data_IF_513474042889
#
_entry.id   IF_513474042889
#
_cell.length_a   1.000
_cell.length_b   1.000
_cell.length_c   1.000
_cell.angle_alpha   90.00
_cell.angle_beta   90.00
_cell.angle_gamma   90.00
#
_symmetry.space_group_name_H-M   'P 1'
#
loop_
_entity.id
_entity.type
_entity.pdbx_description
1 polymer ?
#
# COMPACT_ATOMS: atom_id res chain seq x y z
N UNK A 1 -24.65 9.32 4.85
CA UNK A 1 -23.86 7.91 5.03
C UNK A 1 -22.86 8.06 4.09
N UNK A 2 -23.20 8.56 3.08
CA UNK A 2 -21.58 7.78 2.29
C UNK A 2 -20.70 8.95 2.53
N UNK A 3 -20.65 9.82 2.63
CA UNK A 3 -19.92 11.10 3.61
C UNK A 3 -18.93 10.69 4.71
N UNK A 4 -19.85 9.72 5.68
CA UNK A 4 -18.96 9.27 6.61
C UNK A 4 -18.68 8.15 6.70
N UNK A 5 -18.78 7.38 5.36
CA UNK A 5 -18.59 5.99 5.18
C UNK A 5 -16.64 6.47 4.38
N UNK A 6 -16.55 7.16 3.56
CA UNK A 6 -15.70 7.68 2.99
C UNK A 6 -14.76 8.82 4.19
N UNK A 7 -15.40 9.32 5.01
CA UNK A 7 -14.11 9.95 6.10
C UNK A 7 -13.63 9.00 6.93
N UNK A 8 -14.53 7.83 7.23
CA UNK A 8 -14.10 6.66 8.43
C UNK A 8 -12.75 5.78 7.34
N UNK A 9 -13.04 5.37 6.41
CA UNK A 9 -12.17 4.81 5.45
C UNK A 9 -11.33 5.71 5.06
N UNK A 10 -10.92 7.10 5.04
CA UNK A 10 -9.36 7.87 4.91
C UNK A 10 -9.46 8.46 6.39
N UNK A 11 -9.73 8.08 7.61
CA UNK A 11 -9.13 7.84 8.59
C UNK A 11 -8.60 6.24 9.24
N UNK A 12 -8.83 5.50 8.67
CA UNK A 12 -8.20 3.89 8.85
C UNK A 12 -6.70 4.09 8.43
N UNK A 13 -6.65 5.05 6.86
CA UNK A 13 -5.62 4.98 6.57
C UNK A 13 -4.24 5.52 7.04
N UNK A 14 -4.49 6.08 8.74
CA UNK A 14 -3.68 5.67 9.92
C UNK A 14 -2.45 5.10 10.19
N UNK A 15 -3.25 3.58 10.07
CA UNK A 15 -2.45 2.29 10.32
C UNK A 15 -1.57 2.20 9.17
N UNK A 16 -2.23 2.41 7.54
CA UNK A 16 -1.29 2.07 6.92
C UNK A 16 0.24 3.45 6.71
N UNK A 17 -0.12 4.15 7.48
CA UNK A 17 0.71 5.53 7.55
C UNK A 17 1.38 5.24 8.38
N UNK A 18 1.24 4.65 9.80
CA UNK A 18 2.36 4.05 10.62
C UNK A 18 3.09 2.95 10.05
N UNK A 19 2.92 2.08 9.25
CA UNK A 19 3.65 1.02 8.70
C UNK A 19 4.59 1.41 7.94
N UNK A 20 4.01 2.48 7.03
CA UNK A 20 5.26 3.30 6.28
C UNK A 20 6.17 3.97 7.06
N UNK A 21 6.01 4.47 8.17
CA UNK A 21 7.20 5.27 9.48
C UNK A 21 8.21 3.89 9.75
N UNK A 22 7.10 3.21 10.04
CA UNK A 22 7.66 1.84 10.67
C UNK A 22 8.84 1.36 9.99
N UNK A 23 8.58 1.10 8.39
CA UNK A 23 9.48 0.65 8.04
C UNK A 23 10.89 1.82 7.60
N UNK A 24 10.44 3.02 7.16
CA UNK A 24 11.69 4.05 7.48
C UNK A 24 12.15 4.10 8.60
N UNK A 25 11.76 3.60 9.97
CA UNK A 25 12.41 3.16 11.62
C UNK A 25 13.09 2.16 11.63
N UNK A 26 12.97 1.19 11.09
CA UNK A 26 13.63 0.16 10.39
C UNK A 26 14.74 -0.72 9.45
N UNK A 27 14.25 0.46 8.55
CA UNK A 27 15.27 0.60 7.26
C UNK A 27 15.24 -0.84 6.29
N UNK A 28 13.71 -1.35 6.46
CA UNK A 28 13.58 -2.66 5.83
C UNK A 28 11.82 -2.94 5.82
N UNK A 29 11.26 -4.11 4.90
CA UNK A 29 9.93 -3.97 4.68
C UNK A 29 9.44 -5.52 5.00
N UNK A 30 10.56 -6.30 5.52
CA UNK A 30 10.38 -7.92 5.98
C UNK A 30 8.40 -7.71 6.59
N UNK A 31 8.62 -7.48 7.60
CA UNK A 31 6.88 -7.08 7.96
C UNK A 31 5.86 -6.73 7.31
N UNK A 32 5.83 -6.21 5.82
CA UNK A 32 4.63 -5.92 5.29
C UNK A 32 4.61 -6.48 3.94
N UNK A 33 4.22 -7.59 3.62
CA UNK A 33 3.60 -8.81 2.84
C UNK A 33 3.55 -8.02 1.60
N UNK A 34 4.17 -8.36 0.28
CA UNK A 34 4.30 -7.76 -0.85
C UNK A 34 3.38 -8.02 -1.34
N UNK A 35 2.71 -9.54 -1.71
CA UNK A 35 1.47 -10.02 -2.66
C UNK A 35 0.32 -9.18 -1.68
N UNK A 36 0.06 -8.69 -0.61
CA UNK A 36 -1.13 -8.21 -0.17
C UNK A 36 -1.18 -7.21 -0.41
N UNK A 37 -0.17 -6.28 -0.71
CA UNK A 37 0.23 -5.13 -0.89
C UNK A 37 -0.25 -4.45 -2.43
N UNK A 38 0.27 -5.65 -3.24
CA UNK A 38 0.09 -5.67 -4.63
C UNK A 38 -1.59 -6.26 -4.99
N UNK A 39 -2.43 -6.57 -4.32
CA UNK A 39 -3.71 -7.19 -4.17
C UNK A 39 -4.77 -5.93 -3.70
N UNK A 40 -4.19 -5.29 -2.52
CA UNK A 40 -4.70 -3.84 -2.46
C UNK A 40 -4.30 -2.93 -3.58
N UNK A 41 -3.20 -2.81 -4.00
CA UNK A 41 -3.10 -1.81 -5.29
C UNK A 41 -4.12 -2.18 -6.60
N UNK A 42 -4.48 -3.04 -6.56
CA UNK A 42 -5.00 -3.45 -7.82
C UNK A 42 -6.55 -3.58 -7.34
N UNK A 43 -6.76 -3.36 -6.18
CA UNK A 43 -8.39 -3.61 -5.76
C UNK A 43 -9.22 -1.86 -5.81
N UNK A 44 -7.58 -0.98 -5.03
CA UNK A 44 -8.23 0.23 -4.72
C UNK A 44 -7.99 0.65 -6.12
N UNK A 45 -7.37 0.41 -7.22
CA UNK A 45 -7.51 0.85 -8.56
C UNK A 45 -9.28 0.42 -9.18
N UNK A 46 -9.12 -0.68 -9.00
CA UNK A 46 -10.42 -0.83 -9.30
C UNK A 46 -12.07 -0.66 -8.69
N UNK A 47 -12.02 -0.29 -7.57
CA UNK A 47 -12.86 0.49 -6.54
C UNK A 47 -12.80 2.17 -6.77
N UNK A 48 -11.49 3.02 -7.43
CA UNK A 48 -11.61 3.87 -7.77
C UNK A 48 -12.52 4.66 -9.00
N UNK A 49 -12.14 3.54 -10.01
CA UNK A 49 -12.65 3.46 -11.13
C UNK A 49 -14.34 3.11 -10.96
N UNK A 50 -14.47 2.22 -10.44
CA UNK A 50 -15.95 2.32 -9.89
C UNK A 50 -16.76 3.06 -9.66
N UNK A 51 -16.04 3.74 -8.80
CA UNK A 51 -16.60 5.05 -8.13
C UNK A 51 -17.07 6.55 -8.91
N UNK A 52 -16.08 6.26 -10.23
CA UNK A 52 -16.07 7.10 -10.90
C UNK A 52 -17.46 7.02 -11.83
N UNK A 53 -17.26 5.54 -12.42
CA UNK A 53 -17.95 5.04 -13.28
C UNK A 53 -19.90 5.14 -13.15
N UNK A 54 -19.58 4.90 -11.40
CA UNK A 54 -21.43 5.08 -11.20
C UNK A 54 -21.06 6.48 -10.12
N UNK A 55 -21.27 7.18 -10.52
CA UNK A 55 -20.67 8.71 -10.00
C UNK A 55 -20.56 8.46 -8.48
N UNK A 56 -20.08 8.18 -7.96
CA UNK A 56 -20.26 7.68 -6.67
C UNK A 56 -19.20 8.29 -6.16
N UNK A 57 -18.58 9.78 -5.91
CA UNK A 57 -16.98 10.38 -5.84
C UNK A 57 -16.67 10.39 -4.23
N UNK A 58 -17.99 9.64 -3.48
CA UNK A 58 -16.66 9.33 -2.23
C UNK A 58 -16.19 8.22 -1.82
N UNK A 59 -16.75 7.47 -2.72
CA UNK A 59 -16.28 5.60 -3.04
C UNK A 59 -15.12 6.32 -4.00
N UNK A 60 -15.35 6.99 -4.86
CA UNK A 60 -13.80 7.10 -5.64
C UNK A 60 -12.61 8.18 -4.70
N UNK A 61 -13.21 8.91 -4.38
CA UNK A 61 -11.57 9.84 -3.32
C UNK A 61 -11.35 8.56 -2.20
N UNK A 62 -12.43 7.82 -1.65
CA UNK A 62 -11.91 7.35 -0.24
C UNK A 62 -11.12 6.19 -1.16
N UNK A 63 -11.17 5.39 -2.01
CA UNK A 63 -10.54 4.69 -2.79
C UNK A 63 -8.88 5.02 -3.58
N UNK A 64 -9.05 6.19 -3.04
CA UNK A 64 -8.08 6.83 -4.65
C UNK A 64 -7.19 7.16 -3.28
N UNK A 65 -7.70 7.98 -2.11
CA UNK A 65 -6.60 8.10 -0.76
C UNK A 65 -5.75 7.00 -0.68
N UNK A 66 -6.71 5.87 -0.30
CA UNK A 66 -5.79 4.52 0.15
C UNK A 66 -4.69 4.10 -1.35
N UNK A 67 -5.15 4.39 -2.46
CA UNK A 67 -4.46 3.95 -3.38
C UNK A 67 -3.01 4.80 -3.12
N UNK A 68 -3.18 6.07 -3.11
CA UNK A 68 -2.17 7.30 -2.96
C UNK A 68 -0.42 6.29 -1.99
N UNK A 69 -1.97 6.37 -0.37
CA UNK A 69 -0.96 5.71 0.58
C UNK A 69 -0.23 4.04 0.15
N UNK A 70 -0.69 3.35 -0.64
CA UNK A 70 -0.89 1.91 -1.23
C UNK A 70 0.40 2.13 -1.96
N UNK A 71 0.73 2.98 -3.24
CA UNK A 71 1.88 3.58 -3.55
C UNK A 71 2.97 3.66 -2.96
N UNK A 72 2.88 4.93 -2.04
CA UNK A 72 4.29 5.08 -1.14
C UNK A 72 4.63 3.82 -0.25
N UNK A 73 3.73 2.99 0.38
CA UNK A 73 3.96 1.50 0.78
C UNK A 73 4.94 0.69 -0.17
N UNK A 74 4.23 0.44 -1.18
CA UNK A 74 5.33 -0.28 -2.52
C UNK A 74 6.66 0.11 -3.14
N UNK A 75 6.49 1.46 -2.97
CA UNK A 75 7.83 2.35 -3.24
C UNK A 75 9.14 2.40 -2.09
N UNK A 76 8.67 1.91 -0.86
CA UNK A 76 9.59 1.20 0.37
C UNK A 76 10.12 0.35 -0.21
N UNK A 77 9.62 -0.66 -1.03
CA UNK A 77 10.49 -2.24 -1.16
C UNK A 77 11.45 -1.63 -1.98
N UNK A 78 11.93 -0.89 -2.68
CA UNK A 78 12.76 -0.27 -3.74
C UNK A 78 13.94 0.41 -2.92
N UNK A 79 13.36 1.16 -1.66
CA UNK A 79 14.08 1.94 -0.75
C UNK A 79 14.79 1.53 0.21
N UNK A 80 13.83 0.26 0.64
CA UNK A 80 14.11 -0.52 2.18
C UNK A 80 13.59 -1.65 1.73
N UNK A 81 14.59 -2.58 0.97
CA UNK A 81 13.93 -4.18 0.50
C UNK A 81 13.77 -4.72 2.04
N UNK A 82 13.53 -5.83 1.96
CA UNK A 82 13.11 -6.74 2.66
C UNK A 82 14.62 -7.58 2.96
N UNK A 83 14.51 -8.10 4.43
CA UNK A 83 15.98 -8.90 4.29
C UNK A 83 16.07 -10.02 3.82
N UNK A 84 15.03 -11.30 4.20
CA UNK A 84 15.16 -12.44 3.75
C UNK A 84 14.78 -12.96 2.06
N UNK A 85 13.82 -12.28 1.98
CA UNK A 85 12.85 -12.71 0.75
C UNK A 85 13.24 -11.48 -0.77
N UNK A 86 12.55 -12.19 -1.75
CA UNK A 86 12.57 -11.32 -2.93
C UNK A 86 11.39 -10.83 -3.37
N UNK A 87 10.91 -9.57 -3.73
CA UNK A 87 9.34 -8.68 -3.56
C UNK A 87 9.36 -9.49 -5.23
N UNK A 88 7.88 -10.46 -4.63
CA UNK A 88 7.40 -10.66 -5.65
C UNK A 88 6.74 -9.21 -6.97
N UNK A 89 6.96 -9.81 -7.84
CA UNK A 89 6.59 -9.15 -8.97
C UNK A 89 8.02 -8.29 -9.69
N UNK A 90 8.13 -7.19 -8.86
CA UNK A 90 8.67 -6.68 -8.57
C UNK A 90 10.60 -6.92 -8.60
N UNK A 91 10.62 -8.07 -8.47
CA UNK A 91 11.82 -8.90 -8.36
C UNK A 91 12.96 -7.78 -7.16
N UNK A 92 12.46 -7.34 -6.30
CA UNK A 92 13.78 -6.54 -5.53
C UNK A 92 14.47 -7.31 -4.90
N UNK A 93 15.69 -7.48 -4.91
CA UNK A 93 16.41 -9.12 -4.03
C UNK A 93 16.45 -8.88 -2.43
N UNK A 94 17.07 -9.69 -1.53
CA UNK A 94 17.00 -9.40 -0.31
C UNK A 94 18.13 -8.50 0.01
N UNK A 95 18.11 -7.32 1.24
CA UNK A 95 19.04 -6.63 1.59
C UNK A 95 20.80 -7.67 2.33
N UNK A 96 20.34 -9.08 2.95
CA UNK A 96 20.85 -9.56 2.95
C UNK A 96 20.85 -10.44 1.94
N UNK A 97 21.89 -10.65 1.07
CA UNK A 97 22.00 -11.08 0.30
C UNK A 97 23.26 -12.07 0.84
N UNK A 98 22.74 -13.78 1.18
CA UNK A 98 23.86 -14.16 1.39
C UNK A 98 24.84 -14.42 0.74
N UNK A 99 25.97 -13.89 1.08
CA UNK A 99 27.32 -14.17 0.24
C UNK A 99 27.75 -15.86 0.78
N UNK A 100 27.34 -16.35 0.18
CA UNK A 100 27.47 -17.90 -0.33
C UNK A 100 28.82 -18.29 -0.97
#
# INVERSE_FOLDING_TARGET
MGSIAAAMQIISLGGQIYEIKRATSFGHTEFIPAELQFGIFFLTIQWTVFGILIENYYIAIANFAGLLVNIATISLYFIYPPLTWKVPIIGTGPQQEKTE
#
